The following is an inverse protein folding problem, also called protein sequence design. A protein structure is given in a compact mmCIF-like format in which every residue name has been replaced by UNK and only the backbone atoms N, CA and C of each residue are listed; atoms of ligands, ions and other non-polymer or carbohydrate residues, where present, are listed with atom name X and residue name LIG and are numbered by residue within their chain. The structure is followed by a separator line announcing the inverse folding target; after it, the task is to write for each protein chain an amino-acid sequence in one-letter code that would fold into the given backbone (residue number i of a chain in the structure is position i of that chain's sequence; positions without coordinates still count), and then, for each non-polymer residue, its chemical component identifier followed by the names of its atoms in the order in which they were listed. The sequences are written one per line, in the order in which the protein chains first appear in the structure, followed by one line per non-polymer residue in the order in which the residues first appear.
data_IF_218500221744
#
_entry.id   IF_218500221744
#
_cell.length_a   1.000
_cell.length_b   1.000
_cell.length_c   1.000
_cell.angle_alpha   90.00
_cell.angle_beta   90.00
_cell.angle_gamma   90.00
#
_symmetry.space_group_name_H-M   'P 1'
#
loop_
_entity.id
_entity.type
_entity.pdbx_description
1 polymer ?
#
# COMPACT_ATOMS: atom_id res chain seq x y z
N UNK A 1 56.68 -13.67 -1.06
CA UNK A 1 55.04 -14.10 -0.72
C UNK A 1 54.91 -14.92 -2.43
N UNK A 2 54.14 -16.24 -2.25
CA UNK A 2 53.75 -16.80 -3.21
C UNK A 2 52.74 -16.14 -4.05
N UNK A 3 52.85 -15.48 -5.26
CA UNK A 3 52.22 -14.98 -6.20
C UNK A 3 50.64 -15.51 -6.57
N UNK A 4 50.89 -16.92 -6.89
CA UNK A 4 49.87 -17.70 -6.69
C UNK A 4 49.01 -17.84 -5.23
N UNK A 5 49.20 -18.11 -4.40
CA UNK A 5 48.59 -17.35 -2.98
C UNK A 5 47.51 -16.37 -3.24
N UNK A 6 48.52 -15.31 -3.11
CA UNK A 6 47.78 -13.83 -3.14
C UNK A 6 46.70 -14.06 -4.37
N UNK A 7 46.89 -14.08 -5.66
CA UNK A 7 45.75 -14.24 -6.31
C UNK A 7 44.68 -14.94 -6.24
N UNK A 8 44.89 -16.29 -5.19
CA UNK A 8 44.03 -17.34 -4.59
C UNK A 8 42.71 -16.20 -3.66
N UNK A 9 43.60 -15.79 -2.89
CA UNK A 9 42.97 -15.06 -2.08
C UNK A 9 42.16 -13.79 -2.36
N UNK A 10 42.72 -13.07 -3.45
CA UNK A 10 41.98 -11.94 -4.24
C UNK A 10 40.67 -12.49 -4.85
N UNK A 11 40.80 -13.86 -5.09
CA UNK A 11 39.72 -14.23 -6.24
C UNK A 11 38.56 -14.58 -5.39
N UNK A 12 39.20 -15.21 -3.89
CA UNK A 12 38.09 -15.79 -3.08
C UNK A 12 37.31 -14.50 -2.39
N UNK A 13 38.07 -13.53 -1.77
CA UNK A 13 37.95 -12.13 -1.17
C UNK A 13 36.28 -11.75 -2.30
N UNK A 14 36.73 -11.43 -3.51
CA UNK A 14 35.95 -11.22 -4.61
C UNK A 14 34.51 -12.26 -5.01
N UNK A 15 34.73 -13.28 -4.85
CA UNK A 15 33.74 -14.21 -4.73
C UNK A 15 32.67 -13.98 -3.86
N UNK A 16 33.40 -13.67 -2.19
CA UNK A 16 32.46 -13.89 -1.08
C UNK A 16 31.42 -12.45 -1.05
N UNK A 17 32.26 -11.33 -1.52
CA UNK A 17 31.32 -10.26 -1.99
C UNK A 17 30.59 -9.54 -2.74
N UNK A 18 30.86 -10.76 -4.42
CA UNK A 18 29.80 -11.08 -4.70
C UNK A 18 28.74 -11.93 -4.23
N UNK A 19 28.95 -12.79 -3.45
CA UNK A 19 27.84 -13.70 -3.37
C UNK A 19 26.81 -12.82 -1.87
N UNK A 20 27.22 -12.19 -1.36
CA UNK A 20 27.01 -11.63 -0.07
C UNK A 20 26.05 -10.64 -0.56
N UNK A 21 27.28 -9.36 -1.79
CA UNK A 21 26.23 -8.30 -2.66
C UNK A 21 24.94 -8.97 -3.39
N UNK A 22 25.22 -10.15 -4.07
CA UNK A 22 23.79 -10.48 -4.85
C UNK A 22 22.76 -11.05 -3.51
N UNK A 23 23.16 -11.48 -2.64
CA UNK A 23 21.79 -12.10 -1.23
C UNK A 23 21.57 -10.58 -0.77
N UNK A 24 21.84 -9.59 -0.53
CA UNK A 24 21.49 -8.51 0.20
C UNK A 24 20.82 -8.03 -1.32
N UNK A 25 20.73 -8.01 -1.99
CA UNK A 25 19.77 -7.35 -3.43
C UNK A 25 18.59 -8.22 -3.46
N UNK A 26 18.68 -9.36 -3.18
CA UNK A 26 17.39 -10.48 -3.11
C UNK A 26 16.73 -10.28 -2.33
N UNK A 27 17.66 -10.33 -1.22
CA UNK A 27 16.56 -9.40 0.50
C UNK A 27 15.85 -7.83 0.39
N UNK A 28 16.14 -7.70 0.05
CA UNK A 28 15.69 -6.00 -0.36
C UNK A 28 14.91 -5.99 -1.46
N UNK A 29 15.20 -6.56 -2.29
CA UNK A 29 13.90 -6.72 -3.50
C UNK A 29 12.66 -7.43 -2.87
N UNK A 30 12.73 -8.43 -2.21
CA UNK A 30 11.76 -9.64 -1.77
C UNK A 30 11.19 -8.99 -0.98
N UNK A 31 11.98 -8.13 0.51
CA UNK A 31 11.38 -7.26 1.26
C UNK A 31 10.20 -5.63 0.48
N UNK A 32 11.02 -5.36 -0.59
CA UNK A 32 10.25 -4.17 -1.10
C UNK A 32 9.04 -4.46 -2.02
N UNK A 33 8.59 -5.56 -2.72
CA UNK A 33 8.05 -6.87 -3.07
C UNK A 33 6.66 -6.99 -2.36
N UNK A 34 7.51 -7.59 -1.48
CA UNK A 34 6.30 -7.76 -0.03
C UNK A 34 5.45 -6.65 0.23
N UNK A 35 6.35 -5.33 0.59
CA UNK A 35 5.57 -4.44 1.03
C UNK A 35 4.16 -3.58 -0.17
N UNK A 36 5.07 -3.77 -1.30
CA UNK A 36 4.43 -3.22 -2.45
C UNK A 36 2.86 -4.30 -2.65
N UNK A 37 3.00 -5.69 -2.76
CA UNK A 37 1.63 -6.63 -2.59
C UNK A 37 0.84 -5.92 -1.47
N UNK A 38 1.37 -5.66 0.08
CA UNK A 38 0.60 -5.56 0.85
C UNK A 38 0.08 -4.24 0.26
N UNK A 39 0.39 -3.08 0.18
CA UNK A 39 -0.04 -1.99 -0.25
C UNK A 39 -1.51 -2.35 -1.42
N UNK A 40 -1.11 -3.64 -2.32
CA UNK A 40 -1.93 -3.65 -3.30
C UNK A 40 -2.49 -4.15 -2.62
N UNK A 41 -3.15 -5.26 -2.01
CA UNK A 41 -4.21 -5.84 -1.36
C UNK A 41 -5.34 -5.02 -0.42
N UNK A 42 -4.25 -3.60 0.53
CA UNK A 42 -4.90 -2.67 0.88
C UNK A 42 -6.15 -1.76 -0.11
N UNK A 43 -5.24 -1.47 -1.00
CA UNK A 43 -5.94 -0.92 -2.13
C UNK A 43 -6.87 -1.82 -2.91
N UNK A 44 -6.91 -2.78 -2.82
CA UNK A 44 -7.92 -3.54 -3.06
C UNK A 44 -9.07 -3.83 -2.10
N UNK A 45 -8.94 -3.85 -0.33
CA UNK A 45 -9.93 -3.61 0.26
C UNK A 45 -10.01 -2.64 0.46
N UNK A 46 -9.92 -1.50 0.26
CA UNK A 46 -10.43 -0.52 0.09
C UNK A 46 -11.62 0.32 -0.87
N UNK A 47 -11.07 0.13 -1.86
CA UNK A 47 -11.80 -0.25 -3.21
C UNK A 47 -13.24 -1.34 -3.21
N UNK A 48 -12.91 -2.20 -2.58
CA UNK A 48 -14.00 -2.99 -2.55
C UNK A 48 -14.99 -2.77 -1.19
N UNK A 49 -15.06 -2.22 -0.09
CA UNK A 49 -15.18 -1.09 0.76
C UNK A 49 -16.10 -0.41 0.30
N UNK A 50 -15.74 0.89 -0.54
CA UNK A 50 -16.28 1.73 -1.25
C UNK A 50 -17.15 1.26 -2.39
N UNK A 51 -16.98 0.20 -3.05
CA UNK A 51 -17.87 -0.45 -4.07
C UNK A 51 -18.91 -0.49 -3.19
N UNK A 52 -19.28 -1.56 -1.86
CA UNK A 52 -20.23 -2.30 -0.87
C UNK A 52 -20.94 -1.02 -0.68
N UNK A 53 -20.21 0.30 -0.18
CA UNK A 53 -21.43 1.22 0.36
C UNK A 53 -21.98 2.13 -0.98
N UNK A 54 -21.26 1.72 -2.12
CA UNK A 54 -22.16 2.75 -3.29
C UNK A 54 -23.08 1.56 -4.07
N UNK A 55 -22.77 0.47 -3.92
CA UNK A 55 -23.41 -0.77 -3.93
C UNK A 55 -25.16 -1.08 -3.02
N UNK A 56 -24.93 -0.03 -1.93
CA UNK A 56 -25.54 -0.14 -0.71
C UNK A 56 -26.54 1.58 -0.83
N UNK A 57 -26.43 1.86 -1.77
CA UNK A 57 -26.80 3.39 -2.52
C UNK A 57 -26.43 4.41 -1.09
N UNK A 58 -25.03 4.00 -0.94
CA UNK A 58 -24.67 5.50 0.20
C UNK A 58 -24.41 6.47 -0.72
N UNK A 59 -25.16 7.67 -0.13
CA UNK A 59 -24.57 8.78 -0.80
C UNK A 59 -24.45 10.27 0.05
N UNK A 60 -24.61 10.00 1.29
CA UNK A 60 -23.90 11.29 1.70
C UNK A 60 -22.67 10.40 2.48
N UNK A 61 -21.67 11.48 2.88
CA UNK A 61 -21.09 10.92 3.99
C UNK A 61 -21.25 10.24 5.40
N UNK A 62 -22.71 10.87 6.15
CA UNK A 62 -22.68 9.92 7.06
C UNK A 62 -23.40 8.40 6.67
N UNK A 63 -24.09 8.25 5.10
CA UNK A 63 -24.30 7.12 4.64
C UNK A 63 -23.28 5.97 4.75
N UNK A 64 -22.09 6.58 4.27
CA UNK A 64 -20.73 6.00 3.66
C UNK A 64 -20.05 5.42 5.01
N UNK A 65 -20.20 6.45 5.72
CA UNK A 65 -19.32 6.26 7.17
C UNK A 65 -20.46 5.07 8.06
N UNK A 66 -21.66 5.06 8.15
CA UNK A 66 -22.35 3.66 8.62
C UNK A 66 -22.17 2.15 7.73
N UNK A 67 -21.85 2.75 6.17
CA UNK A 67 -21.78 1.18 5.53
C UNK A 67 -20.48 0.66 5.55
N UNK A 68 -19.16 1.79 5.99
CA UNK A 68 -17.70 1.21 5.99
C UNK A 68 -17.55 1.07 7.68
N UNK A 69 -18.26 1.33 8.68
CA UNK A 69 -18.58 0.85 10.21
C UNK A 69 -19.04 -0.78 10.50
N UNK A 70 -19.89 -0.79 9.74
CA UNK A 70 -20.79 -2.45 9.13
C UNK A 70 -20.06 -3.21 8.50
N UNK A 71 -19.27 -2.86 7.62
CA UNK A 71 -17.94 -3.79 7.23
C UNK A 71 -16.83 -4.00 8.05
N UNK A 72 -16.77 -3.42 9.56
CA UNK A 72 -15.47 -2.95 9.58
C UNK A 72 -14.47 -2.35 8.70
N UNK A 73 -14.24 -1.59 8.03
CA UNK A 73 -13.63 -0.93 7.15
C UNK A 73 -12.18 -0.53 7.66
N UNK A 74 -12.32 -0.32 8.48
CA UNK A 74 -10.83 0.41 9.34
C UNK A 74 -10.87 1.80 8.43
N UNK A 75 -11.86 2.89 8.92
CA UNK A 75 -11.54 4.33 8.48
C UNK A 75 -11.60 5.27 9.29
N UNK A 76 -11.74 6.46 8.64
CA UNK A 76 -11.55 7.46 9.49
C UNK A 76 -12.22 8.41 9.22
N UNK A 77 -13.30 9.53 9.54
CA UNK A 77 -14.34 9.98 8.59
C UNK A 77 -13.86 11.63 9.64
N UNK A 78 -13.87 12.35 8.42
CA UNK A 78 -13.19 13.78 8.74
C UNK A 78 -14.82 14.85 8.26
N UNK A 79 -15.34 15.05 9.28
CA UNK A 79 -16.58 16.02 9.08
C UNK A 79 -16.47 17.33 8.27
N UNK A 80 -15.36 18.12 9.12
CA UNK A 80 -15.20 19.28 8.45
C UNK A 80 -14.73 19.39 7.14
N UNK A 81 -13.89 18.14 6.81
CA UNK A 81 -13.61 18.74 5.20
C UNK A 81 -13.98 17.67 4.33
N UNK A 82 -14.85 17.23 4.54
CA UNK A 82 -15.90 16.21 4.12
C UNK A 82 -15.37 14.91 3.16
N UNK A 83 -14.67 14.38 4.17
CA UNK A 83 -13.72 13.53 4.10
C UNK A 83 -13.96 12.36 4.32
N UNK A 84 -13.58 11.31 4.00
CA UNK A 84 -13.60 10.04 4.97
C UNK A 84 -11.93 9.15 4.54
N UNK A 85 -11.23 9.21 5.04
CA UNK A 85 -9.92 8.37 5.18
C UNK A 85 -9.95 7.23 5.36
N UNK A 86 -9.94 5.60 4.42
CA UNK A 86 -9.34 4.61 4.30
C UNK A 86 -7.61 4.47 4.94
N UNK A 87 -7.34 3.31 4.75
CA UNK A 87 -5.69 2.74 4.72
C UNK A 87 -5.26 3.34 3.82
N UNK A 88 -5.32 3.51 2.68
CA UNK A 88 -4.81 4.35 1.37
C UNK A 88 -5.40 5.04 1.08
N UNK A 89 -6.84 4.96 0.27
CA UNK A 89 -7.81 5.92 -0.30
C UNK A 89 -8.43 6.95 0.58
N UNK A 90 -8.96 7.91 -0.13
CA UNK A 90 -9.80 8.66 0.36
C UNK A 90 -10.58 8.95 -0.35
N UNK A 91 -12.09 9.03 0.38
CA UNK A 91 -13.63 9.74 -0.31
C UNK A 91 -13.77 11.18 0.34
N UNK A 92 -14.02 11.77 -1.02
CA UNK A 92 -14.06 13.04 -0.97
C UNK A 92 -15.16 13.38 -1.63
N UNK A 93 -16.04 14.05 -0.23
CA UNK A 93 -17.63 14.09 -0.60
C UNK A 93 -17.52 16.46 -1.06
N UNK A 94 -19.13 16.55 -1.76
CA UNK A 94 -19.12 17.77 -1.88
C UNK A 94 -19.15 18.59 -0.55
N UNK A 95 -19.38 19.60 -0.95
CA UNK A 95 -19.41 20.91 0.30
C UNK A 95 -21.01 20.82 0.84
N UNK A 96 -21.75 20.32 0.61
CA UNK A 96 -23.50 19.63 1.54
C UNK A 96 -23.04 18.17 1.71
N UNK A 97 -21.49 17.32 1.66
CA UNK A 97 -21.34 16.17 2.26
C UNK A 97 -22.01 15.05 1.43
N UNK A 98 -22.39 15.15 0.07
CA UNK A 98 -22.58 14.56 -0.91
C UNK A 98 -22.05 13.32 -1.88
N UNK A 99 -22.17 12.78 -2.10
CA UNK A 99 -21.47 11.80 -3.21
C UNK A 99 -21.76 12.03 -4.67
N UNK A 100 -20.98 12.82 -5.15
CA UNK A 100 -21.83 13.33 -6.42
C UNK A 100 -20.55 12.77 -7.72
N UNK A 101 -20.97 12.23 -8.44
CA UNK A 101 -20.02 11.99 -9.39
C UNK A 101 -19.37 13.31 -9.93
N UNK A 102 -18.41 13.36 -9.67
CA UNK A 102 -17.56 14.94 -10.56
C UNK A 102 -17.74 14.39 -11.55
N UNK A 103 -18.16 15.29 -12.57
CA UNK A 103 -17.89 15.31 -14.19
C UNK A 103 -16.51 16.50 -14.01
N UNK A 104 -15.69 15.88 -14.53
CA UNK A 104 -14.59 16.33 -14.99
C UNK A 104 -14.64 16.53 -16.82
#
# INVERSE_FOLDING_TARGET
MNKWKVAFFISLTITILTILGTGYIVLTNTILSGHCYDNLITISEDLENISKAIQNKANTIDEFDRELEKNNSGHYTDKEHNIINLQIAAIIFDNKGRFVKIET
#
